data_IF_058376982337
#
_entry.id   IF_058376982337
#
_cell.length_a   1.000
_cell.length_b   1.000
_cell.length_c   1.000
_cell.angle_alpha   90.00
_cell.angle_beta   90.00
_cell.angle_gamma   90.00
#
_symmetry.space_group_name_H-M   'P 1'
#
loop_
_entity.id
_entity.type
_entity.pdbx_description
1 polymer ?
#
# COMPACT_ATOMS: atom_id res chain seq x y z
N UNK A 1 -18.33 -19.39 -37.01
CA UNK A 1 -17.52 -18.82 -35.79
C UNK A 1 -17.41 -17.09 -36.16
N UNK A 2 -18.18 -16.32 -35.12
CA UNK A 2 -18.20 -14.86 -35.08
C UNK A 2 -17.17 -14.40 -33.65
N UNK A 3 -15.54 -14.29 -33.78
CA UNK A 3 -15.01 -13.97 -33.41
C UNK A 3 -15.81 -12.06 -32.79
N UNK A 4 -16.28 -11.90 -31.44
CA UNK A 4 -16.28 -10.82 -31.09
C UNK A 4 -15.68 -9.85 -31.73
N UNK A 5 -16.07 -8.79 -32.63
CA UNK A 5 -15.37 -8.11 -32.95
C UNK A 5 -13.92 -7.29 -32.31
N UNK A 6 -13.00 -7.51 -33.20
CA UNK A 6 -11.95 -7.30 -32.14
C UNK A 6 -11.65 -5.42 -31.35
N UNK A 7 -12.77 -4.40 -31.83
CA UNK A 7 -12.75 -3.43 -30.93
C UNK A 7 -13.64 -3.24 -30.52
N UNK A 8 -14.44 -4.66 -29.74
CA UNK A 8 -14.99 -4.35 -28.29
C UNK A 8 -13.76 -5.46 -27.18
N UNK A 9 -13.81 -6.02 -28.11
CA UNK A 9 -12.40 -6.62 -27.11
C UNK A 9 -11.34 -5.85 -26.94
N UNK A 10 -11.09 -4.98 -27.47
CA UNK A 10 -10.03 -4.11 -27.34
C UNK A 10 -10.28 -2.89 -26.23
N UNK A 11 -11.69 -2.20 -26.41
CA UNK A 11 -12.64 -1.12 -25.68
C UNK A 11 -12.82 -2.16 -24.20
N UNK A 12 -13.10 -2.90 -24.01
CA UNK A 12 -13.53 -4.23 -22.77
C UNK A 12 -11.94 -4.17 -22.17
N UNK A 13 -11.07 -4.51 -22.37
CA UNK A 13 -9.83 -4.48 -21.55
C UNK A 13 -8.83 -2.86 -21.76
N UNK A 14 -9.12 -1.93 -22.48
CA UNK A 14 -8.78 -0.51 -21.73
C UNK A 14 -9.48 -0.22 -20.46
N UNK A 15 -10.77 -0.80 -20.67
CA UNK A 15 -11.78 -0.09 -19.45
C UNK A 15 -11.36 -0.58 -18.24
N UNK A 16 -11.02 -1.97 -18.27
CA UNK A 16 -10.20 -2.68 -16.81
C UNK A 16 -9.11 -2.65 -17.12
N UNK A 17 -8.34 -2.00 -17.70
CA UNK A 17 -6.65 -1.52 -16.97
C UNK A 17 -7.03 -0.36 -16.75
N UNK A 18 -7.97 0.86 -16.78
CA UNK A 18 -8.17 1.95 -16.33
C UNK A 18 -8.80 1.99 -14.88
N UNK A 19 -9.65 1.09 -14.76
CA UNK A 19 -10.39 0.48 -13.11
C UNK A 19 -9.63 0.03 -12.45
N UNK A 20 -8.29 -0.64 -13.21
CA UNK A 20 -7.13 -1.86 -12.47
C UNK A 20 -6.38 -0.69 -11.85
N UNK A 21 -5.97 0.73 -12.60
CA UNK A 21 -5.29 1.52 -12.09
C UNK A 21 -5.43 3.00 -10.76
N UNK A 22 -7.37 2.62 -11.38
CA UNK A 22 -8.13 3.34 -10.43
C UNK A 22 -8.37 3.23 -8.89
N UNK A 23 -8.30 1.51 -8.90
CA UNK A 23 -8.35 0.95 -7.86
C UNK A 23 -7.17 0.59 -6.81
N UNK A 24 -5.49 0.10 -7.73
CA UNK A 24 -4.59 0.76 -7.30
C UNK A 24 -4.26 2.24 -6.61
N UNK A 25 -4.30 3.32 -7.20
CA UNK A 25 -4.68 4.38 -6.53
C UNK A 25 -5.51 4.93 -5.40
N UNK A 26 -6.90 4.44 -5.47
CA UNK A 26 -7.81 4.34 -4.38
C UNK A 26 -6.85 3.46 -3.13
N UNK A 27 -6.30 2.39 -3.38
CA UNK A 27 -5.67 1.65 -1.85
C UNK A 27 -4.74 2.49 -2.06
N UNK A 28 -4.09 3.13 -2.38
CA UNK A 28 -2.48 3.50 -2.31
C UNK A 28 -3.17 5.16 -1.39
N UNK A 29 -4.19 5.50 -1.59
CA UNK A 29 -4.60 6.30 -1.14
C UNK A 29 -5.13 6.47 -0.01
N UNK A 30 -5.76 5.34 0.56
CA UNK A 30 -6.59 5.00 1.18
C UNK A 30 -5.67 4.51 2.85
N UNK A 31 -4.61 3.91 2.19
CA UNK A 31 -3.38 3.28 3.12
C UNK A 31 -2.62 4.59 3.37
N UNK A 32 -1.99 4.84 2.52
CA UNK A 32 -1.39 5.96 3.20
C UNK A 32 -1.83 7.33 3.84
N UNK A 33 -3.22 7.19 3.85
CA UNK A 33 -4.12 7.93 4.83
C UNK A 33 -4.54 7.46 6.25
N UNK A 34 -4.15 6.34 6.09
CA UNK A 34 -4.29 5.13 8.01
C UNK A 34 -2.96 5.50 8.04
N UNK A 35 -1.48 5.36 7.86
CA UNK A 35 -0.34 5.65 8.17
C UNK A 35 0.04 7.27 9.09
N UNK A 36 -0.88 8.34 7.96
CA UNK A 36 -0.83 9.47 8.75
C UNK A 36 -1.73 9.38 10.16
N UNK A 37 -2.78 9.11 9.64
CA UNK A 37 -3.87 8.99 10.92
C UNK A 37 -3.50 8.38 12.21
N UNK A 38 -2.56 7.20 12.06
CA UNK A 38 -1.94 6.75 12.69
C UNK A 38 -1.38 7.07 13.76
N UNK A 39 -0.16 7.94 12.49
CA UNK A 39 0.96 8.73 12.88
C UNK A 39 0.71 9.58 13.80
N UNK A 40 -0.52 10.39 13.60
CA UNK A 40 -0.87 11.67 14.37
C UNK A 40 -1.76 10.83 16.16
N UNK A 41 -2.04 9.66 16.22
CA UNK A 41 -2.60 9.87 17.06
C UNK A 41 -2.20 9.61 18.48
N UNK A 42 -2.04 10.28 19.59
CA UNK A 42 -0.96 10.52 20.66
C UNK A 42 -0.99 9.27 21.58
N UNK A 43 -2.07 8.45 21.30
CA UNK A 43 -1.69 7.07 22.01
C UNK A 43 -0.81 6.16 21.24
N UNK A 44 -0.89 6.16 20.12
CA UNK A 44 0.09 5.28 19.46
C UNK A 44 1.77 6.00 20.28
N UNK A 45 2.17 7.21 20.23
CA UNK A 45 3.34 7.69 20.40
C UNK A 45 3.92 7.37 21.56
N UNK A 46 3.33 7.00 22.25
CA UNK A 46 3.96 6.35 23.72
C UNK A 46 4.89 4.97 23.39
N UNK A 47 3.87 3.95 22.42
CA UNK A 47 4.80 2.51 21.93
C UNK A 47 6.48 3.12 20.93
N UNK A 48 6.30 4.46 20.46
CA UNK A 48 7.45 4.54 19.64
C UNK A 48 7.35 3.87 18.27
N UNK A 49 6.57 3.26 18.38
CA UNK A 49 5.90 2.19 17.00
C UNK A 49 4.44 2.06 16.32
N UNK A 50 4.43 2.40 15.29
CA UNK A 50 2.79 1.72 14.91
C UNK A 50 2.66 0.05 14.05
N UNK A 51 1.91 -0.43 14.24
CA UNK A 51 1.65 -1.22 13.19
C UNK A 51 0.69 -1.05 12.40
N UNK A 52 0.23 -1.62 11.51
CA UNK A 52 -1.40 -1.59 10.49
C UNK A 52 -0.96 -2.90 10.27
N UNK A 53 -1.98 -3.54 9.97
CA UNK A 53 -2.59 -4.56 9.20
C UNK A 53 -3.32 -4.41 7.83
N UNK A 54 -3.22 -5.15 7.20
CA UNK A 54 -3.65 -4.70 5.66
C UNK A 54 -3.83 -5.98 5.12
N UNK A 55 -5.47 -6.34 5.57
CA UNK A 55 -5.74 -7.71 5.31
C UNK A 55 -5.62 -7.46 4.05
N UNK A 56 -5.92 -8.73 3.06
CA UNK A 56 -5.97 -8.96 1.46
C UNK A 56 -7.64 -8.47 1.43
N UNK A 57 -8.55 -9.03 2.00
CA UNK A 57 -9.49 -8.41 1.91
C UNK A 57 -10.12 -7.09 1.20
N UNK A 58 -9.47 -6.13 2.06
CA UNK A 58 -9.50 -4.36 2.14
C UNK A 58 -8.97 -3.76 0.83
N UNK A 59 -7.27 -4.07 1.04
CA UNK A 59 -6.03 -4.41 0.05
C UNK A 59 -5.53 -4.86 -0.75
N UNK A 60 -7.08 -5.16 -1.95
CA UNK A 60 -6.33 -7.20 -2.90
C UNK A 60 -5.54 -6.48 -3.93
N UNK A 61 -5.08 -5.53 -4.11
CA UNK A 61 -4.13 -5.28 -5.31
C UNK A 61 -2.81 -4.60 -4.91
N UNK A 62 -2.88 -4.01 -3.44
CA UNK A 62 -1.40 -3.83 -2.72
C UNK A 62 -1.18 -5.33 -2.30
N UNK A 63 -1.85 -5.90 -1.32
CA UNK A 63 -1.52 -7.74 -0.88
C UNK A 63 -0.77 -8.34 -2.18
N UNK A 64 -1.07 -8.11 -3.64
CA UNK A 64 -0.78 -8.90 -4.77
C UNK A 64 0.62 -8.82 -4.83
N UNK A 65 1.18 -10.13 -5.53
CA UNK A 65 2.95 -10.17 -5.55
C UNK A 65 2.56 -8.46 -6.57
N UNK A 66 1.86 -8.22 -7.84
CA UNK A 66 1.97 -6.96 -8.25
C UNK A 66 2.21 -5.85 -7.39
N UNK A 67 1.81 -6.23 -6.32
CA UNK A 67 1.66 -4.59 -5.36
C UNK A 67 2.99 -4.24 -4.65
N UNK A 68 3.63 -5.04 -4.96
CA UNK A 68 4.93 -5.21 -4.23
C UNK A 68 6.03 -3.84 -4.28
N UNK A 69 5.42 -3.57 -5.64
CA UNK A 69 6.51 -2.19 -6.10
C UNK A 69 5.70 -0.71 -5.57
N UNK A 70 4.09 -0.70 -5.40
CA UNK A 70 3.48 0.52 -4.61
C UNK A 70 4.22 0.04 -3.08
N UNK A 71 4.18 -0.54 -2.79
CA UNK A 71 4.53 -0.96 -0.90
C UNK A 71 6.07 -0.58 -1.03
N UNK A 72 6.65 -0.69 -1.53
CA UNK A 72 8.06 -0.33 -1.32
C UNK A 72 8.51 1.11 -1.95
N UNK A 73 7.52 1.79 -2.84
CA UNK A 73 7.48 3.41 -3.07
C UNK A 73 7.15 4.02 -1.95
N UNK A 74 5.80 3.56 -0.88
CA UNK A 74 5.18 4.03 -0.11
C UNK A 74 6.38 3.92 1.39
N UNK A 75 6.88 2.41 1.28
CA UNK A 75 8.22 2.53 2.26
C UNK A 75 9.18 3.70 2.34
N UNK A 76 9.39 3.71 0.55
CA UNK A 76 10.51 4.76 0.83
C UNK A 76 10.37 6.39 1.03
N UNK A 77 8.79 6.69 0.58
CA UNK A 77 8.42 7.92 0.98
C UNK A 77 8.37 8.59 2.43
N UNK A 78 8.42 6.77 3.11
CA UNK A 78 7.95 7.46 4.97
C UNK A 78 9.37 7.30 5.64
N UNK A 79 10.54 6.54 4.71
CA UNK A 79 11.85 6.62 5.10
C UNK A 79 12.39 7.48 4.67
N UNK A 80 12.21 8.70 3.57
CA UNK A 80 12.70 9.41 3.17
C UNK A 80 11.69 10.69 4.43
N UNK A 81 10.57 10.56 5.08
CA UNK A 81 10.09 11.63 5.92
C UNK A 81 11.36 11.15 7.58
N UNK A 82 12.18 10.81 7.45
CA UNK A 82 12.55 10.20 8.74
C UNK A 82 12.14 8.95 9.70
N UNK A 83 11.33 8.27 8.97
CA UNK A 83 10.94 7.23 9.84
C UNK A 83 11.52 5.77 9.61
N UNK A 84 11.69 4.87 9.99
CA UNK A 84 11.99 3.62 9.77
C UNK A 84 10.64 2.71 9.78
N UNK A 85 11.01 1.73 8.67
CA UNK A 85 9.98 1.51 7.53
C UNK A 85 10.22 -0.48 7.49
N UNK A 86 9.39 -0.83 7.83
CA UNK A 86 9.47 -2.59 7.58
C UNK A 86 7.87 -3.06 7.55
N UNK A 87 8.06 -4.26 6.40
CA UNK A 87 6.89 -5.08 6.27
C UNK A 87 7.35 -6.06 6.20
N UNK A 88 6.27 -6.56 6.41
CA UNK A 88 6.44 -8.15 6.40
C UNK A 88 4.83 -9.39 5.87
N UNK A 89 5.18 -10.06 4.84
CA UNK A 89 3.84 -11.05 4.44
C UNK A 89 3.71 -11.66 5.49
N UNK A 90 2.80 -12.33 5.66
CA UNK A 90 2.14 -13.55 6.04
C UNK A 90 1.87 -14.59 5.82
N UNK A 91 1.25 -15.81 6.34
CA UNK A 91 1.31 -17.01 5.36
C UNK A 91 -0.33 -16.38 4.72
N UNK A 92 -1.30 -16.16 5.48
CA UNK A 92 -2.48 -15.52 4.96
C UNK A 92 -2.99 -14.61 3.54
N UNK A 93 -1.34 -13.99 3.25
CA UNK A 93 -1.01 -13.12 2.40
C UNK A 93 -1.71 -11.50 2.61
N UNK A 94 -1.66 -11.61 3.84
CA UNK A 94 -2.29 -10.15 4.13
C UNK A 94 -0.48 -9.67 4.66
N UNK A 95 -0.46 -8.07 4.70
CA UNK A 95 0.70 -7.46 4.53
C UNK A 95 0.68 -6.80 6.56
N UNK A 96 1.67 -6.83 6.94
CA UNK A 96 2.03 -6.30 8.24
C UNK A 96 3.08 -5.09 7.80
N UNK A 97 2.38 -4.01 8.32
CA UNK A 97 3.52 -2.61 8.19
C UNK A 97 3.40 -2.00 9.14
N UNK A 98 4.67 -1.98 9.74
CA UNK A 98 5.51 -1.28 10.78
C UNK A 98 6.66 0.06 10.70
N UNK A 99 6.13 1.60 11.29
CA UNK A 99 6.64 2.14 11.47
C UNK A 99 7.16 2.63 12.53
N UNK A 100 8.46 2.91 12.42
CA UNK A 100 9.10 3.25 13.67
C UNK A 100 9.51 4.79 14.12
N UNK A 101 9.82 5.80 14.50
CA UNK A 101 9.77 6.81 14.81
C UNK A 101 11.11 6.98 15.74
N UNK A 102 11.19 6.19 16.95
CA UNK A 102 12.23 6.28 17.88
C UNK A 102 13.40 6.49 17.23
N UNK A 103 14.04 5.77 15.92
CA UNK A 103 14.90 6.15 15.08
C UNK A 103 15.39 7.50 14.54
N UNK A 104 15.38 8.36 15.37
CA UNK A 104 16.23 9.37 15.25
C UNK A 104 17.17 9.38 14.41
N UNK A 105 17.55 9.76 13.04
CA UNK A 105 18.78 9.68 12.54
C UNK A 105 19.66 10.40 13.05
N UNK A 106 20.28 10.29 13.96
CA UNK A 106 21.39 11.00 14.42
C UNK A 106 22.27 11.08 13.22
N UNK A 107 22.29 12.05 11.48
CA UNK A 107 23.15 12.52 11.24
C UNK A 107 24.35 12.73 11.90
N UNK A 108 25.78 12.20 12.41
CA UNK A 108 26.68 12.57 12.67
C UNK A 108 27.68 12.47 11.39
#
# INVERSE_FOLDING_TARGET
MIIPRAIFLNQTYQKSCIEHRHQVMKEIRQFKSEIVRMLRATENHKLGNIRIEMPCADYPVLTSTGGREHLATIRNEITMAGYDVFFTYTESGDVSFSVDWRMVVNNQ
#
